data_IF_370576062218
#
_entry.id   IF_370576062218
#
_cell.length_a   1.000
_cell.length_b   1.000
_cell.length_c   1.000
_cell.angle_alpha   90.00
_cell.angle_beta   90.00
_cell.angle_gamma   90.00
#
_symmetry.space_group_name_H-M   'P 1'
#
loop_
_entity.id
_entity.type
_entity.pdbx_description
1 polymer ?
#
# COMPACT_ATOMS: atom_id res chain seq x y z
N UNK A 1 -42.60 42.09 -5.09
CA UNK A 1 -41.42 42.31 -5.12
C UNK A 1 -39.92 43.40 -3.77
N UNK A 2 -39.15 42.15 -3.60
CA UNK A 2 -38.27 42.08 -3.15
C UNK A 2 -37.35 40.85 -3.05
N UNK A 3 -36.13 40.47 -3.57
CA UNK A 3 -35.66 39.23 -3.33
C UNK A 3 -34.49 39.54 -2.88
N UNK A 4 -34.32 39.17 -1.70
CA UNK A 4 -32.99 38.55 -1.04
C UNK A 4 -32.37 37.25 -0.88
N UNK A 5 -31.21 37.80 -1.49
CA UNK A 5 -30.19 36.94 -1.90
C UNK A 5 -29.07 36.24 -1.29
N UNK A 6 -28.78 34.83 -0.91
CA UNK A 6 -27.61 34.37 -0.55
C UNK A 6 -27.58 33.99 1.16
N UNK A 7 -27.08 32.49 1.53
CA UNK A 7 -26.61 32.33 2.97
C UNK A 7 -26.37 30.61 2.73
N UNK A 8 -25.94 30.61 1.93
CA UNK A 8 -25.54 28.72 1.77
C UNK A 8 -24.16 28.68 2.54
N UNK A 9 -24.55 27.94 3.60
CA UNK A 9 -23.60 27.48 5.04
C UNK A 9 -24.39 26.59 5.84
N UNK A 10 -24.48 25.33 5.16
CA UNK A 10 -24.21 24.06 6.47
C UNK A 10 -24.94 22.82 5.57
N UNK A 11 -23.96 22.40 4.58
CA UNK A 11 -23.55 20.96 3.97
C UNK A 11 -22.59 20.63 4.53
N UNK A 12 -21.73 20.91 5.41
CA UNK A 12 -20.60 20.03 5.91
C UNK A 12 -20.97 19.81 7.95
N UNK A 13 -21.82 18.59 7.64
CA UNK A 13 -22.43 17.54 9.07
C UNK A 13 -22.84 16.60 8.53
N UNK A 14 -22.29 15.63 8.59
CA UNK A 14 -22.87 13.77 8.10
C UNK A 14 -22.13 13.13 7.26
N UNK A 15 -20.72 13.53 7.13
CA UNK A 15 -19.53 12.35 6.60
C UNK A 15 -18.92 12.04 7.76
N UNK A 16 -18.92 11.63 8.58
CA UNK A 16 -18.01 11.39 9.69
C UNK A 16 -18.25 10.25 10.30
N UNK A 17 -19.00 9.37 9.75
CA UNK A 17 -19.31 7.77 9.97
C UNK A 17 -18.94 6.59 9.28
N UNK A 18 -18.28 6.90 8.37
CA UNK A 18 -17.72 5.61 7.41
C UNK A 18 -16.58 5.90 7.39
N UNK A 19 -15.55 5.71 8.64
CA UNK A 19 -14.16 5.15 8.61
C UNK A 19 -14.50 3.51 8.72
N UNK A 20 -14.62 3.50 7.51
CA UNK A 20 -14.34 1.72 7.10
C UNK A 20 -13.33 1.30 7.88
N UNK A 21 -13.13 0.33 9.30
CA UNK A 21 -12.54 -0.56 9.48
C UNK A 21 -12.42 -2.11 8.53
N UNK A 22 -12.49 -1.41 7.41
CA UNK A 22 -12.15 -2.62 6.51
C UNK A 22 -11.13 -2.15 5.31
N UNK A 23 -9.95 -3.37 6.25
CA UNK A 23 -9.29 -4.18 5.56
C UNK A 23 -9.97 -5.09 5.30
N UNK A 24 -10.54 -5.38 4.07
CA UNK A 24 -11.09 -6.26 3.57
C UNK A 24 -10.52 -7.40 4.11
N UNK A 25 -11.20 -8.74 4.74
CA UNK A 25 -10.44 -9.72 4.34
C UNK A 25 -10.38 -10.21 2.87
N UNK A 26 -9.38 -9.91 2.35
CA UNK A 26 -9.48 -9.72 0.89
C UNK A 26 -9.18 -11.22 0.63
N UNK A 27 -9.97 -12.16 0.37
CA UNK A 27 -9.87 -13.20 -0.35
C UNK A 27 -8.62 -12.88 -1.78
N UNK A 28 -7.64 -13.33 -1.57
CA UNK A 28 -6.50 -13.28 -2.60
C UNK A 28 -7.45 -14.06 -3.53
N UNK A 29 -8.03 -13.71 -4.44
CA UNK A 29 -8.47 -14.42 -5.78
C UNK A 29 -7.08 -14.62 -6.33
N UNK A 30 -6.84 -15.94 -6.83
CA UNK A 30 -5.85 -16.31 -6.97
C UNK A 30 -5.17 -16.27 -8.38
N UNK A 31 -5.48 -15.14 -9.24
CA UNK A 31 -5.44 -15.10 -10.43
C UNK A 31 -5.00 -13.14 -11.53
N UNK A 32 -5.06 -12.57 -10.30
CA UNK A 32 -4.30 -11.29 -10.61
C UNK A 32 -3.01 -10.52 -9.61
N UNK A 33 -2.30 -11.24 -9.81
CA UNK A 33 -0.83 -9.97 -9.10
C UNK A 33 -0.86 -8.50 -9.38
N UNK A 34 -1.27 -8.20 -10.41
CA UNK A 34 -1.65 -6.84 -10.81
C UNK A 34 -2.37 -5.71 -9.66
N UNK A 35 -3.51 -6.33 -9.46
CA UNK A 35 -4.58 -5.81 -8.94
C UNK A 35 -4.11 -6.13 -7.18
N UNK A 36 -3.58 -7.14 -6.90
CA UNK A 36 -2.96 -7.58 -5.76
C UNK A 36 -1.61 -6.21 -5.58
N UNK A 37 -0.78 -6.17 -6.65
CA UNK A 37 0.03 -5.05 -6.22
C UNK A 37 -0.28 -3.49 -6.12
N UNK A 38 -0.98 -2.96 -6.79
CA UNK A 38 -2.21 -2.08 -6.96
C UNK A 38 -2.81 -1.76 -5.30
N UNK A 39 -3.25 -2.65 -5.13
CA UNK A 39 -4.19 -2.95 -3.75
C UNK A 39 -2.91 -2.32 -2.16
N UNK A 40 -1.76 -3.15 -2.50
CA UNK A 40 -0.77 -3.03 -1.46
C UNK A 40 0.22 -1.27 -1.83
N UNK A 41 0.31 -0.87 -3.28
CA UNK A 41 0.47 0.80 -3.03
C UNK A 41 -0.35 1.71 -2.54
N UNK A 42 -2.04 1.10 -2.48
CA UNK A 42 -2.64 1.54 -1.91
C UNK A 42 -2.99 1.53 -0.52
N UNK A 43 -2.67 0.59 0.47
CA UNK A 43 -2.45 0.49 1.34
C UNK A 43 -1.16 1.13 2.03
N UNK A 44 -0.07 1.57 1.30
CA UNK A 44 1.21 1.99 1.53
C UNK A 44 0.40 3.99 1.55
N UNK A 45 -0.28 4.23 0.53
CA UNK A 45 -0.68 5.39 0.09
C UNK A 45 -1.94 6.10 1.32
N UNK A 46 -2.52 4.77 2.14
CA UNK A 46 -3.36 5.00 3.45
C UNK A 46 -2.92 5.30 4.21
N UNK A 47 -1.35 4.45 4.96
CA UNK A 47 -0.54 4.57 6.05
C UNK A 47 -0.27 6.21 5.65
N UNK A 48 0.49 6.48 4.77
CA UNK A 48 0.91 7.68 4.67
C UNK A 48 0.24 9.19 5.19
N UNK A 49 -1.41 8.77 4.83
CA UNK A 49 -2.17 10.05 5.17
C UNK A 49 -2.84 10.24 6.68
N UNK A 50 -1.73 9.33 7.53
CA UNK A 50 -2.52 9.58 9.10
C UNK A 50 -1.20 9.39 9.37
N UNK A 51 -0.13 9.47 8.87
CA UNK A 51 1.79 9.69 9.65
C UNK A 51 1.11 11.28 10.56
N UNK A 52 1.53 10.97 11.58
CA UNK A 52 1.78 12.22 12.64
C UNK A 52 3.31 12.64 12.03
N UNK A 53 3.34 13.93 12.08
CA UNK A 53 4.55 15.14 11.32
C UNK A 53 6.07 14.30 11.62
N UNK A 54 6.44 13.64 12.82
CA UNK A 54 7.31 13.25 13.64
C UNK A 54 7.76 11.85 12.73
N UNK A 55 6.72 10.98 12.11
CA UNK A 55 7.05 9.66 11.40
C UNK A 55 6.54 10.03 9.93
N UNK A 56 5.97 11.44 9.19
CA UNK A 56 6.56 11.70 8.15
C UNK A 56 7.98 11.74 7.81
N UNK A 57 8.82 12.64 8.78
CA UNK A 57 10.05 13.03 8.34
C UNK A 57 11.32 12.07 7.99
N UNK A 58 10.76 10.87 9.11
CA UNK A 58 11.36 8.94 8.37
C UNK A 58 10.84 8.08 7.60
N UNK A 59 9.87 8.33 7.64
CA UNK A 59 8.89 6.94 6.45
C UNK A 59 8.77 8.03 5.40
N UNK A 60 8.59 8.98 4.93
CA UNK A 60 7.58 9.48 3.25
C UNK A 60 8.29 9.28 2.36
N UNK A 61 9.52 9.58 2.35
CA UNK A 61 10.98 9.01 1.47
C UNK A 61 10.80 7.32 1.22
N UNK A 62 10.84 6.78 2.02
CA UNK A 62 10.64 5.19 2.28
C UNK A 62 10.03 4.66 1.75
N UNK A 63 8.39 5.02 2.13
CA UNK A 63 6.92 5.01 1.41
C UNK A 63 7.08 5.35 0.06
N UNK A 64 7.52 6.50 -0.06
CA UNK A 64 7.60 6.61 -2.05
C UNK A 64 8.58 5.72 -2.70
N UNK A 65 9.80 5.15 -1.79
CA UNK A 65 10.66 3.95 -2.56
C UNK A 65 9.73 2.95 -2.59
N UNK A 66 9.26 2.61 -1.78
CA UNK A 66 8.82 1.22 -1.57
C UNK A 66 7.50 1.09 -2.90
N UNK A 67 6.66 2.37 -3.02
CA UNK A 67 5.28 2.10 -3.74
C UNK A 67 6.29 2.63 -5.35
N UNK A 68 6.72 3.18 -5.65
CA UNK A 68 7.71 3.43 -7.04
C UNK A 68 8.67 1.48 -7.06
N UNK A 69 9.08 0.91 -6.42
CA UNK A 69 9.31 -0.47 -6.46
C UNK A 69 8.10 -1.04 -7.18
N UNK A 70 6.79 -1.44 -6.26
CA UNK A 70 5.83 -2.09 -6.58
C UNK A 70 5.13 -1.90 -8.09
N UNK A 71 5.57 -0.17 -8.35
CA UNK A 71 4.71 0.32 -9.56
C UNK A 71 6.15 -0.47 -10.83
N UNK A 72 7.25 -0.90 -10.52
CA UNK A 72 7.98 -1.28 -11.09
C UNK A 72 7.69 -2.90 -11.34
N UNK A 73 7.57 -3.17 -9.88
CA UNK A 73 6.87 -4.58 -10.43
C UNK A 73 5.33 -5.15 -11.08
N UNK A 74 5.10 -4.27 -11.40
CA UNK A 74 3.63 -4.32 -11.90
C UNK A 74 4.35 -4.21 -14.02
N UNK A 75 5.26 -3.55 -13.84
CA UNK A 75 5.37 -3.72 -15.33
C UNK A 75 6.21 -4.86 -15.86
N UNK A 76 7.02 -4.99 -14.50
CA UNK A 76 8.08 -6.02 -15.05
C UNK A 76 7.17 -7.95 -15.07
N UNK A 77 6.36 -7.68 -14.11
CA UNK A 77 5.27 -9.07 -14.04
C UNK A 77 4.48 -8.81 -15.40
N UNK A 78 3.72 -8.05 -16.28
CA UNK A 78 2.89 -7.47 -17.09
C UNK A 78 4.35 -8.06 -18.64
N UNK A 79 5.16 -7.30 -18.77
CA UNK A 79 6.36 -8.19 -19.12
C UNK A 79 6.88 -9.43 -19.03
N UNK A 80 6.43 -10.55 -18.44
CA UNK A 80 7.20 -11.59 -18.28
C UNK A 80 8.36 -12.08 -17.33
N UNK A 81 8.88 -10.48 -16.90
CA UNK A 81 10.67 -10.66 -16.49
C UNK A 81 10.15 -10.87 -14.78
N UNK A 82 9.85 -12.15 -14.34
CA UNK A 82 9.51 -12.37 -12.64
C UNK A 82 10.63 -12.24 -12.18
N UNK A 83 11.77 -12.81 -12.11
CA UNK A 83 13.15 -12.40 -11.87
C UNK A 83 13.10 -10.81 -11.27
N UNK A 84 12.56 -9.89 -12.30
CA UNK A 84 13.00 -8.21 -11.64
C UNK A 84 11.63 -8.27 -10.60
N UNK A 85 10.53 -8.41 -11.18
CA UNK A 85 9.15 -8.36 -10.02
C UNK A 85 10.00 -8.92 -8.63
N UNK A 86 10.43 -10.07 -8.03
CA UNK A 86 10.90 -10.41 -7.15
C UNK A 86 12.03 -9.21 -6.72
N UNK A 87 12.82 -8.90 -7.14
CA UNK A 87 14.07 -8.13 -6.91
C UNK A 87 12.88 -6.57 -6.49
N UNK A 88 11.92 -5.85 -7.23
CA UNK A 88 11.52 -5.00 -6.56
C UNK A 88 10.49 -5.25 -5.56
N UNK A 89 10.15 -6.39 -5.72
CA UNK A 89 9.50 -6.66 -4.13
C UNK A 89 10.05 -6.59 -2.78
N UNK A 90 11.35 -7.36 -3.21
CA UNK A 90 12.40 -6.69 -2.21
C UNK A 90 12.91 -5.48 -1.48
N UNK A 91 13.24 -4.75 -2.95
CA UNK A 91 13.30 -3.59 -2.56
C UNK A 91 12.20 -2.77 -1.93
N UNK A 92 10.92 -3.01 -2.45
CA UNK A 92 9.92 -2.61 -1.70
C UNK A 92 10.01 -2.59 -0.33
N UNK A 93 9.74 -4.22 0.16
CA UNK A 93 9.86 -4.59 1.63
C UNK A 93 11.01 -4.22 2.65
N UNK A 94 12.25 -3.93 2.15
CA UNK A 94 13.64 -3.62 2.52
C UNK A 94 12.80 -2.07 2.79
N UNK A 95 12.67 -1.09 2.20
CA UNK A 95 12.43 0.10 2.29
C UNK A 95 11.28 0.78 3.50
N UNK A 96 10.14 -0.29 3.79
CA UNK A 96 9.14 0.18 4.34
C UNK A 96 9.52 -0.20 5.88
N UNK A 97 10.54 -1.46 5.82
CA UNK A 97 11.82 -2.36 6.91
C UNK A 97 12.15 -1.20 7.59
N UNK A 98 12.91 -0.47 6.72
CA UNK A 98 13.91 0.37 6.85
C UNK A 98 12.84 2.03 7.86
N UNK A 99 11.92 1.97 7.76
CA UNK A 99 11.06 2.96 8.03
C UNK A 99 10.64 2.33 9.49
N UNK A 100 9.91 1.24 9.57
CA UNK A 100 9.73 0.82 10.68
C UNK A 100 11.11 0.84 11.85
N UNK A 101 12.02 -0.06 11.75
CA UNK A 101 13.80 -0.04 12.34
C UNK A 101 13.80 1.57 12.81
N UNK A 102 13.91 2.52 11.65
CA UNK A 102 14.12 3.77 12.10
C UNK A 102 13.26 4.55 12.89
N UNK A 103 11.81 4.36 13.14
CA UNK A 103 10.83 4.59 13.89
C UNK A 103 10.53 4.26 15.25
N UNK A 104 11.40 3.02 15.34
CA UNK A 104 10.84 1.90 16.70
C UNK A 104 12.49 2.41 16.81
N UNK A 105 13.77 3.01 16.79
CA UNK A 105 14.76 3.12 17.16
C UNK A 105 14.48 4.82 18.03
N UNK A 106 13.46 5.38 17.65
CA UNK A 106 13.35 6.61 17.85
C UNK A 106 12.28 6.94 18.67
N UNK A 107 10.93 6.02 18.98
CA UNK A 107 10.19 6.11 19.13
C UNK A 107 8.50 6.30 18.83
N UNK A 108 8.79 7.17 17.63
CA UNK A 108 7.84 7.59 16.86
C UNK A 108 7.00 7.46 16.26
N UNK A 109 6.60 5.76 15.85
CA UNK A 109 5.79 4.95 15.43
C UNK A 109 4.38 5.20 16.53
N UNK A 110 3.38 5.49 16.02
CA UNK A 110 2.08 4.92 16.84
C UNK A 110 1.95 2.90 16.28
N UNK A 111 1.57 2.82 17.25
CA UNK A 111 1.28 0.86 17.70
C UNK A 111 0.78 0.74 16.63
N UNK A 112 -1.31 1.37 15.78
CA UNK A 112 -1.46 1.05 14.96
C UNK A 112 -0.77 1.40 13.37
N UNK A 113 -0.27 2.23 13.24
CA UNK A 113 0.65 2.46 12.15
C UNK A 113 1.79 1.51 11.88
N UNK A 114 2.39 0.69 13.14
CA UNK A 114 3.10 0.03 12.74
C UNK A 114 2.37 -1.74 12.27
N UNK A 115 1.36 -1.66 13.11
CA UNK A 115 0.74 -2.86 12.59
C UNK A 115 0.31 -2.80 11.42
N UNK A 116 -0.20 -1.89 11.04
CA UNK A 116 -0.80 -1.25 9.36
C UNK A 116 0.50 -1.84 8.28
N UNK A 117 1.78 -1.59 8.87
CA UNK A 117 3.28 -1.25 8.11
C UNK A 117 2.99 -3.05 8.15
N UNK A 118 2.92 -4.02 9.22
CA UNK A 118 2.97 -5.20 9.40
C UNK A 118 2.00 -5.80 8.54
N UNK A 119 0.74 -5.21 8.30
CA UNK A 119 0.05 -6.00 7.29
C UNK A 119 0.10 -5.71 6.14
N UNK A 120 0.37 -4.64 5.97
CA UNK A 120 1.19 -4.65 4.05
C UNK A 120 2.29 -4.92 3.85
N UNK A 121 3.47 -5.57 4.89
CA UNK A 121 4.47 -6.53 4.56
C UNK A 121 3.70 -7.85 4.26
N UNK A 122 2.89 -7.81 5.13
CA UNK A 122 2.11 -9.78 4.86
C UNK A 122 1.68 -9.53 3.70
N UNK A 123 0.94 -9.24 3.44
CA UNK A 123 0.35 -8.65 1.98
C UNK A 123 1.36 -9.02 0.88
N UNK A 124 2.36 -7.86 0.72
CA UNK A 124 3.55 -8.20 -0.26
C UNK A 124 4.19 -9.61 0.00
N UNK A 125 4.79 -10.21 1.29
CA UNK A 125 5.06 -11.06 0.91
C UNK A 125 4.12 -12.39 0.48
N UNK A 126 3.06 -12.64 0.72
CA UNK A 126 1.91 -12.73 -0.23
C UNK A 126 1.73 -13.33 -1.50
N UNK A 127 2.10 -12.04 -2.07
CA UNK A 127 1.82 -11.51 -3.21
C UNK A 127 3.78 -12.06 -4.21
N UNK A 128 4.63 -11.87 -3.65
CA UNK A 128 5.68 -12.72 -3.51
C UNK A 128 5.92 -13.97 -4.16
N UNK A 129 5.19 -14.72 -3.14
CA UNK A 129 4.84 -16.13 -3.30
C UNK A 129 3.89 -16.55 -4.68
N UNK A 130 3.24 -15.78 -4.80
CA UNK A 130 2.33 -16.24 -6.33
C UNK A 130 3.09 -16.04 -7.07
N UNK A 131 4.04 -14.79 -7.13
CA UNK A 131 5.26 -14.52 -8.71
C UNK A 131 6.15 -15.69 -8.35
N UNK A 132 6.55 -16.48 -7.50
CA UNK A 132 7.25 -17.39 -7.52
C UNK A 132 6.59 -18.59 -8.10
N UNK A 133 5.11 -19.00 -7.96
CA UNK A 133 4.51 -20.02 -8.18
C UNK A 133 3.97 -19.77 -9.91
N UNK A 134 4.04 -18.37 -9.89
CA UNK A 134 4.10 -18.04 -11.51
C UNK A 134 4.68 -18.26 -12.64
N UNK A 135 6.05 -18.16 -11.56
CA UNK A 135 7.46 -18.26 -12.30
C UNK A 135 7.86 -20.07 -12.99
N UNK A 136 7.51 -20.93 -11.72
CA UNK A 136 7.68 -22.21 -11.84
C UNK A 136 6.47 -22.77 -12.72
N UNK A 137 5.33 -22.54 -13.24
CA UNK A 137 4.84 -23.21 -13.80
C UNK A 137 5.27 -23.16 -15.22
N UNK A 138 5.12 -24.33 -15.72
CA UNK A 138 5.77 -24.53 -16.74
C UNK A 138 4.28 -23.72 -17.95
N UNK A 139 4.60 -22.35 -18.41
CA UNK A 139 3.45 -22.19 -19.59
C UNK A 139 3.23 -23.58 -20.78
N UNK A 140 2.34 -24.80 -20.83
CA UNK A 140 1.96 -25.25 -21.44
C UNK A 140 1.22 -24.52 -22.21
N UNK A 141 1.57 -24.08 -23.19
CA UNK A 141 1.58 -23.41 -24.67
C UNK A 141 0.48 -24.46 -25.26
N UNK A 142 -0.78 -24.62 -25.71
CA UNK A 142 -1.75 -25.31 -26.14
C UNK A 142 -1.77 -24.53 -27.59
#
# INVERSE_FOLDING_TARGET
MVVSLFGTTSIVTFISLLIFSFIPKLPLANDDIVSSLQSAIGSIGGIKQYLAIEEVMYCEFRFGDAESNLKLAITNYQNGHFKDVINQIDEALKSIKSCQDTSDAQGYIARSVAQDMDNVVLLINKIKKQVLGSALSPQIYH
#
